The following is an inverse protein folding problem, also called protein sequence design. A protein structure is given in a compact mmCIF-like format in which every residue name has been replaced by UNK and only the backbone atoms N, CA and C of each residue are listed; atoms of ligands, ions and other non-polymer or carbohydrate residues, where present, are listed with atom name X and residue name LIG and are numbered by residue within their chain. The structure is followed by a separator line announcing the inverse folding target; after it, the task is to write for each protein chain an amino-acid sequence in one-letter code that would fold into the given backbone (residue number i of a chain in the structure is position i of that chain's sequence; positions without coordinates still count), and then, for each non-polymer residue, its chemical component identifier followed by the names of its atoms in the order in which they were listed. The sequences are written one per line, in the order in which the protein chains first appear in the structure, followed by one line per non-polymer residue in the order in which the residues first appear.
data_IF_259329752265
#
_entry.id   IF_259329752265
#
_cell.length_a   1.000
_cell.length_b   1.000
_cell.length_c   1.000
_cell.angle_alpha   90.00
_cell.angle_beta   90.00
_cell.angle_gamma   90.00
#
_symmetry.space_group_name_H-M   'P 1'
#
loop_
_entity.id
_entity.type
_entity.pdbx_description
1 polymer ?
#
# COMPACT_ATOMS: atom_id res chain seq x y z
N UNK A 1 -4.78 16.81 -3.64
CA UNK A 1 -5.18 15.34 -3.91
C UNK A 1 -4.69 14.55 -2.55
N UNK A 2 -5.34 13.90 -2.13
CA UNK A 2 -4.60 12.81 -0.90
C UNK A 2 -4.42 11.73 -0.83
N UNK A 3 -3.14 10.89 -0.84
CA UNK A 3 -2.76 9.64 -1.07
C UNK A 3 -2.95 9.37 0.16
N UNK A 4 -2.79 7.58 0.82
CA UNK A 4 -2.72 6.81 1.22
C UNK A 4 -1.60 6.13 0.72
N UNK A 5 -0.85 5.00 2.00
CA UNK A 5 0.68 4.75 1.27
C UNK A 5 0.28 3.41 2.07
N UNK A 6 0.57 2.58 1.31
CA UNK A 6 0.57 1.08 1.70
C UNK A 6 1.54 0.09 1.69
N UNK A 7 2.16 -0.63 3.06
CA UNK A 7 3.47 -0.57 2.72
C UNK A 7 3.13 -2.53 3.36
N UNK A 8 3.59 -3.83 2.63
CA UNK A 8 3.72 -5.67 3.38
C UNK A 8 4.88 -5.68 3.22
N UNK A 9 5.33 -6.48 4.17
CA UNK A 9 6.59 -7.23 3.91
C UNK A 9 6.14 -8.74 4.58
N UNK A 10 6.59 -9.94 4.16
CA UNK A 10 5.87 -11.37 4.00
C UNK A 10 6.98 -12.17 4.90
N UNK A 11 7.69 -11.09 5.30
CA UNK A 11 8.99 -12.66 6.30
C UNK A 11 9.50 -11.23 7.68
N UNK A 12 9.40 -12.13 8.22
CA UNK A 12 10.16 -11.78 10.02
C UNK A 12 11.60 -11.76 9.17
N UNK A 13 11.92 -10.21 9.79
CA UNK A 13 13.33 -10.12 8.60
C UNK A 13 13.32 -8.78 7.84
N UNK A 14 12.33 -8.94 6.70
CA UNK A 14 12.08 -7.92 5.93
C UNK A 14 12.09 -6.79 6.93
N UNK A 15 12.05 -5.56 6.23
CA UNK A 15 12.17 -3.92 6.68
C UNK A 15 10.70 -3.85 5.74
N UNK A 16 9.29 -3.78 6.06
CA UNK A 16 8.43 -3.16 5.67
C UNK A 16 8.40 -1.79 5.21
N UNK A 17 8.59 -1.43 5.90
CA UNK A 17 9.19 0.45 5.74
C UNK A 17 9.95 0.30 4.96
N UNK A 18 10.52 -0.71 4.12
CA UNK A 18 12.46 0.11 2.50
C UNK A 18 11.38 0.81 1.84
N UNK A 19 10.02 0.36 1.45
CA UNK A 19 9.17 1.39 0.45
C UNK A 19 8.99 2.54 0.95
N UNK A 20 8.73 2.85 2.37
CA UNK A 20 8.08 4.07 2.71
C UNK A 20 8.73 5.36 2.45
N UNK A 21 10.34 5.51 2.66
CA UNK A 21 11.19 6.45 2.38
C UNK A 21 10.77 7.02 0.92
N UNK A 22 10.98 5.80 -0.16
CA UNK A 22 10.79 6.09 -1.79
C UNK A 22 9.42 6.54 -2.32
N UNK A 23 8.04 5.99 -1.63
CA UNK A 23 7.15 6.63 -1.70
C UNK A 23 6.61 7.80 -1.12
N UNK A 24 6.96 8.49 -0.51
CA UNK A 24 6.64 9.69 0.61
C UNK A 24 7.48 10.45 0.01
N UNK A 25 8.91 10.36 -0.84
CA UNK A 25 9.48 11.16 -1.49
C UNK A 25 8.84 11.18 -3.10
N UNK A 26 8.42 10.08 -3.73
CA UNK A 26 7.33 10.01 -4.56
C UNK A 26 6.12 11.14 -4.38
N UNK A 27 5.40 11.07 -3.39
CA UNK A 27 4.34 11.75 -3.38
C UNK A 27 4.63 13.63 -2.60
N UNK A 28 5.62 13.71 -1.95
CA UNK A 28 6.32 14.65 -1.86
C UNK A 28 6.92 15.51 -3.19
N UNK A 29 7.43 14.75 -4.12
CA UNK A 29 7.50 14.86 -5.77
C UNK A 29 6.73 15.39 -6.24
N UNK A 30 5.07 15.19 -6.26
CA UNK A 30 4.07 15.12 -7.06
C UNK A 30 3.26 16.11 -6.22
N UNK A 31 3.69 16.91 -5.49
CA UNK A 31 2.87 17.80 -3.91
C UNK A 31 1.72 17.02 -3.90
N UNK A 32 1.41 15.72 -3.82
CA UNK A 32 0.52 15.04 -3.08
C UNK A 32 0.45 15.02 -1.37
N UNK A 33 -0.70 15.19 -0.47
CA UNK A 33 -0.78 15.50 0.53
C UNK A 33 -0.85 13.50 1.27
N UNK A 34 0.27 13.47 1.59
CA UNK A 34 -0.07 12.02 2.48
C UNK A 34 -1.28 12.32 3.54
N UNK A 35 -1.91 11.38 3.55
CA UNK A 35 -3.37 11.30 4.32
C UNK A 35 -3.49 9.86 5.15
N UNK A 36 -2.31 9.07 5.20
CA UNK A 36 -2.01 7.81 6.10
C UNK A 36 -1.08 7.22 5.50
N UNK A 37 -0.37 6.37 6.33
CA UNK A 37 0.66 5.45 5.88
C UNK A 37 0.49 4.07 6.81
N UNK A 38 0.18 2.99 6.00
CA UNK A 38 0.04 1.62 6.46
C UNK A 38 1.03 0.72 6.85
N UNK A 39 1.42 0.16 7.22
CA UNK A 39 2.35 -1.00 7.59
C UNK A 39 2.04 -2.09 8.00
N UNK A 40 2.20 -3.37 7.04
CA UNK A 40 2.28 -4.98 7.54
C UNK A 40 3.21 -5.70 7.12
N UNK A 41 3.56 -6.19 8.31
CA UNK A 41 4.18 -7.63 8.43
C UNK A 41 3.10 -9.34 8.29
N UNK A 42 2.29 -9.11 6.74
CA UNK A 42 1.80 -10.18 6.97
C UNK A 42 2.10 -11.50 5.67
N UNK A 43 2.64 -12.36 5.73
CA UNK A 43 2.36 -13.34 4.67
C UNK A 43 0.92 -13.51 4.05
N UNK A 44 1.85 -13.77 2.67
CA UNK A 44 0.63 -13.23 1.51
C UNK A 44 -0.73 -14.23 1.57
N UNK A 45 -0.36 -15.38 2.75
CA UNK A 45 -1.17 -16.61 3.16
C UNK A 45 -2.09 -15.83 4.33
N UNK A 46 -1.68 -15.45 5.20
CA UNK A 46 -2.27 -14.85 6.71
C UNK A 46 -3.40 -14.07 5.83
N UNK A 47 -4.66 -14.21 6.00
CA UNK A 47 -5.94 -13.36 6.01
C UNK A 47 -6.07 -12.15 6.89
N UNK A 48 -5.59 -12.05 7.82
CA UNK A 48 -5.69 -11.26 8.78
C UNK A 48 -4.79 -9.87 8.81
N UNK A 49 -5.20 -8.83 7.40
CA UNK A 49 -4.76 -7.58 6.78
C UNK A 49 -5.35 -6.42 7.56
N UNK A 50 -4.45 -6.38 8.32
CA UNK A 50 -5.13 -5.25 9.61
C UNK A 50 -5.03 -3.96 8.72
N UNK A 51 -3.90 -3.38 8.85
CA UNK A 51 -3.54 -1.98 8.19
C UNK A 51 -4.23 -1.73 6.75
N UNK A 52 -4.90 -2.99 5.90
CA UNK A 52 -5.19 -2.77 4.60
C UNK A 52 -6.73 -2.28 5.08
N UNK A 53 -6.86 -3.04 5.91
CA UNK A 53 -8.87 -2.98 6.36
C UNK A 53 -8.59 -1.61 6.88
N UNK A 54 -7.86 -1.12 7.80
CA UNK A 54 -8.06 0.56 8.28
C UNK A 54 -7.59 0.81 6.92
N UNK A 55 -7.08 1.12 6.27
CA UNK A 55 -6.69 2.08 4.92
C UNK A 55 -7.95 2.37 4.30
N UNK A 56 -8.85 1.01 3.92
CA UNK A 56 -9.51 1.00 3.21
C UNK A 56 -10.62 1.75 3.73
N UNK A 57 -11.17 1.71 5.50
CA UNK A 57 -11.95 2.06 5.92
C UNK A 57 -12.35 3.78 6.13
N UNK A 58 -10.74 4.19 6.09
CA UNK A 58 -10.62 5.39 6.00
C UNK A 58 -10.36 6.44 5.04
N UNK A 59 -10.22 5.75 3.73
CA UNK A 59 -10.45 5.76 1.98
C UNK A 59 -11.86 6.99 2.09
N UNK A 60 -11.39 7.87 1.28
CA UNK A 60 -12.41 8.16 0.80
C UNK A 60 -12.38 8.50 -0.58
N UNK A 61 -13.85 8.26 -1.42
CA UNK A 61 -13.54 8.81 -2.98
C UNK A 61 -12.59 10.14 -3.43
N UNK A 62 -11.62 10.09 -4.14
CA UNK A 62 -10.69 10.46 -4.84
C UNK A 62 -9.47 10.48 -3.89
N UNK A 63 -8.88 9.57 -2.88
CA UNK A 63 -7.93 9.22 -2.42
C UNK A 63 -6.99 8.54 -3.41
N UNK A 64 -5.57 8.71 -3.39
CA UNK A 64 -5.04 7.90 -3.81
C UNK A 64 -4.21 6.92 -3.54
N UNK A 65 -4.11 5.43 -3.60
CA UNK A 65 -3.59 4.35 -3.17
C UNK A 65 -1.89 4.29 -3.51
N UNK A 66 -0.98 4.38 -3.04
CA UNK A 66 0.52 4.16 -3.22
C UNK A 66 0.79 3.15 -2.65
N UNK A 67 1.56 2.02 -3.56
CA UNK A 67 2.45 0.71 -3.27
C UNK A 67 3.45 0.92 -4.30
N UNK A 68 4.24 -0.18 -3.14
CA UNK A 68 5.75 -0.35 -3.62
C UNK A 68 5.59 -1.22 -5.15
N UNK A 69 4.39 -2.13 -5.38
CA UNK A 69 4.17 -3.38 -6.12
C UNK A 69 2.22 -3.61 -6.25
N UNK A 70 2.03 -4.00 -7.16
CA UNK A 70 0.67 -4.66 -7.29
C UNK A 70 0.39 -6.27 -6.52
N UNK A 71 1.38 -6.70 -6.27
CA UNK A 71 1.60 -7.97 -5.69
C UNK A 71 1.60 -8.04 -4.14
N UNK A 72 1.28 -6.91 -3.72
CA UNK A 72 1.53 -6.33 -2.20
C UNK A 72 0.06 -6.36 -1.80
N UNK A 73 -1.08 -5.92 -3.15
CA UNK A 73 -2.21 -5.58 -2.52
C UNK A 73 -3.30 -6.76 -2.84
N UNK A 74 -2.77 -7.87 -3.94
CA UNK A 74 -3.13 -9.08 -4.35
C UNK A 74 -2.74 -10.37 -5.03
N UNK A 75 -3.23 -11.35 -5.02
CA UNK A 75 -2.29 -12.27 -6.21
C UNK A 75 -3.10 -12.11 -7.03
N UNK A 76 -3.81 -11.64 -7.38
CA UNK A 76 -4.35 -12.00 -8.89
C UNK A 76 -3.40 -11.38 -9.96
N UNK A 77 -3.27 -12.09 -11.01
CA UNK A 77 -2.09 -12.03 -12.30
C UNK A 77 -2.39 -10.36 -12.46
N UNK A 78 -1.60 -9.80 -13.03
CA UNK A 78 -1.67 -8.73 -13.51
C UNK A 78 -1.94 -8.10 -14.51
N UNK A 79 -2.30 -9.35 -15.62
CA UNK A 79 -3.56 -9.73 -16.53
C UNK A 79 -4.91 -9.21 -16.08
N UNK A 80 -5.39 -9.64 -14.68
CA UNK A 80 -6.54 -9.75 -14.38
C UNK A 80 -6.97 -7.86 -13.76
N UNK A 81 -5.97 -7.61 -14.18
CA UNK A 81 -6.12 -6.14 -13.25
C UNK A 81 -6.38 -4.82 -14.45
N UNK A 82 -6.09 -5.00 -15.62
CA UNK A 82 -6.32 -4.64 -17.22
C UNK A 82 -7.13 -4.58 -17.20
N UNK A 83 -8.72 -5.33 -17.45
CA UNK A 83 -9.52 -5.74 -17.62
C UNK A 83 -11.05 -4.76 -16.96
N UNK A 84 -10.19 -4.26 -15.81
CA UNK A 84 -11.13 -2.95 -14.75
C UNK A 84 -11.16 -1.86 -14.78
#
# INVERSE_FOLDING_TARGET
MNVRIYCRASTEGQHADRALTSLREFSKSKGWQIAGEYIENASGAKLERVELMRLLSEAQSGDLLLVEAIDRLSRLEHSAWVEL
#
